data_IF_445137112924
#
_entry.id   IF_445137112924
#
_cell.length_a   1.000
_cell.length_b   1.000
_cell.length_c   1.000
_cell.angle_alpha   90.00
_cell.angle_beta   90.00
_cell.angle_gamma   90.00
#
_symmetry.space_group_name_H-M   'P 1'
#
loop_
_entity.id
_entity.type
_entity.pdbx_description
1 polymer ?
#
# COMPACT_ATOMS: atom_id res chain seq x y z
N UNK A 1 -17.48 -10.65 -17.77
CA UNK A 1 -17.30 -9.84 -16.95
C UNK A 1 -16.71 -8.39 -17.24
N UNK A 2 -17.30 -7.35 -16.89
CA UNK A 2 -16.74 -6.15 -17.46
C UNK A 2 -15.34 -6.01 -17.15
N UNK A 3 -14.11 -5.12 -18.01
CA UNK A 3 -13.42 -4.84 -17.44
C UNK A 3 -12.91 -3.50 -16.25
N UNK A 4 -11.99 -3.69 -15.53
CA UNK A 4 -11.90 -2.67 -14.67
C UNK A 4 -11.67 -1.42 -15.35
N UNK A 5 -12.14 -0.40 -14.83
CA UNK A 5 -12.17 1.08 -15.32
C UNK A 5 -10.94 1.81 -15.75
N UNK A 6 -10.64 2.59 -16.00
CA UNK A 6 -9.55 3.55 -16.60
C UNK A 6 -8.64 3.82 -14.90
N UNK A 7 -9.31 4.18 -14.21
CA UNK A 7 -9.31 4.73 -13.24
C UNK A 7 -8.54 3.82 -11.78
N UNK A 8 -9.00 2.90 -11.73
CA UNK A 8 -8.74 1.47 -11.41
C UNK A 8 -7.13 1.17 -11.77
N UNK A 9 -7.26 1.06 -13.08
CA UNK A 9 -5.65 0.44 -14.02
C UNK A 9 -4.57 1.41 -13.10
N UNK A 10 -5.45 2.72 -13.64
CA UNK A 10 -3.94 3.80 -13.26
C UNK A 10 -3.84 3.71 -11.71
N UNK A 11 -4.65 3.43 -10.40
CA UNK A 11 -4.24 3.58 -8.72
C UNK A 11 -3.63 2.25 -8.98
N UNK A 12 -3.95 1.47 -9.21
CA UNK A 12 -3.22 -0.01 -9.26
C UNK A 12 -1.61 0.20 -9.90
N UNK A 13 -1.57 0.83 -11.23
CA UNK A 13 -0.28 1.15 -11.60
C UNK A 13 0.50 2.01 -10.72
N UNK A 14 -0.16 3.21 -9.74
CA UNK A 14 0.63 4.17 -9.36
C UNK A 14 0.96 3.17 -7.87
N UNK A 15 -0.03 2.62 -7.45
CA UNK A 15 0.15 1.95 -5.85
C UNK A 15 1.61 1.09 -6.23
N UNK A 16 1.50 0.39 -7.44
CA UNK A 16 2.21 -0.59 -7.69
C UNK A 16 3.95 0.05 -7.61
N UNK A 17 3.77 1.08 -8.58
CA UNK A 17 5.26 2.32 -8.84
C UNK A 17 5.42 2.70 -7.01
N UNK A 18 4.83 2.88 -6.29
CA UNK A 18 5.15 3.14 -4.82
C UNK A 18 5.38 2.71 -4.18
N UNK A 19 4.58 1.37 -4.38
CA UNK A 19 5.20 0.20 -3.48
C UNK A 19 6.49 -0.55 -3.75
N UNK A 20 6.89 -0.66 -5.01
CA UNK A 20 8.30 -1.07 -5.47
C UNK A 20 9.24 0.23 -4.91
N UNK A 21 9.15 1.41 -5.17
CA UNK A 21 9.92 2.47 -4.53
C UNK A 21 9.90 2.46 -3.08
N UNK A 22 9.19 2.01 -2.24
CA UNK A 22 9.18 2.22 -0.99
C UNK A 22 9.60 0.99 -0.23
N UNK A 23 9.14 0.21 -1.11
CA UNK A 23 9.76 -1.47 -0.73
C UNK A 23 11.30 -1.47 -0.88
N UNK A 24 11.71 -1.12 -2.06
CA UNK A 24 13.52 -0.67 -2.52
C UNK A 24 14.28 -0.32 -1.26
N UNK A 25 13.21 1.15 -0.58
CA UNK A 25 13.85 1.62 0.51
C UNK A 25 14.36 1.10 1.68
N UNK A 26 13.11 0.50 2.12
CA UNK A 26 13.22 -0.50 3.28
C UNK A 26 13.99 -1.85 3.06
N UNK A 27 14.13 -2.16 2.04
CA UNK A 27 14.91 -3.58 1.68
C UNK A 27 16.75 -3.19 1.30
N UNK A 28 16.77 -2.04 0.56
CA UNK A 28 18.22 -1.91 0.91
C UNK A 28 18.91 -0.59 0.80
N UNK A 29 17.97 0.34 1.76
CA UNK A 29 18.94 1.24 2.22
C UNK A 29 19.09 1.43 3.17
N UNK A 30 20.73 1.26 3.66
CA UNK A 30 21.33 1.27 4.75
C UNK A 30 21.03 1.27 6.06
N UNK A 31 19.93 2.15 6.21
CA UNK A 31 19.11 2.43 7.47
C UNK A 31 17.40 1.68 7.49
N UNK A 32 17.33 1.18 6.29
CA UNK A 32 15.64 1.07 6.08
C UNK A 32 14.68 2.01 5.56
N UNK A 33 15.43 3.75 5.67
CA UNK A 33 14.52 4.38 5.73
C UNK A 33 13.93 4.94 7.16
N UNK A 34 14.20 4.29 8.18
CA UNK A 34 13.61 4.14 9.44
C UNK A 34 14.72 5.68 10.14
N UNK A 35 15.95 5.95 9.83
CA UNK A 35 16.55 7.06 10.23
C UNK A 35 16.22 8.31 9.49
N UNK A 36 16.69 7.85 8.32
CA UNK A 36 16.87 9.29 7.75
C UNK A 36 15.23 9.82 7.02
N UNK A 37 14.71 9.04 6.87
CA UNK A 37 12.96 9.42 6.56
C UNK A 37 12.06 9.15 7.38
N UNK A 38 12.23 8.51 8.43
CA UNK A 38 10.99 8.39 9.33
C UNK A 38 11.52 8.80 10.62
N UNK A 39 13.01 9.36 10.97
CA UNK A 39 13.33 10.08 12.16
C UNK A 39 13.75 9.63 13.22
N UNK A 40 13.62 7.93 13.21
CA UNK A 40 12.77 6.83 14.17
C UNK A 40 14.87 6.83 15.34
N UNK A 41 14.86 6.53 15.84
CA UNK A 41 16.12 6.42 16.70
C UNK A 41 15.94 4.64 16.91
N UNK A 42 17.14 3.87 16.52
CA UNK A 42 17.25 2.38 16.56
C UNK A 42 17.81 2.05 18.08
N UNK A 43 18.08 2.96 18.55
CA UNK A 43 19.12 2.42 19.58
C UNK A 43 19.87 1.27 19.40
N UNK A 44 19.84 0.37 20.82
CA UNK A 44 20.22 -0.99 20.84
C UNK A 44 19.91 -2.23 19.91
N UNK A 45 18.57 -2.19 19.31
CA UNK A 45 17.89 -2.87 19.03
C UNK A 45 17.79 -2.78 17.29
N UNK A 46 18.79 -1.73 17.04
CA UNK A 46 19.00 -1.48 15.43
C UNK A 46 18.63 -2.63 14.09
N UNK A 47 19.64 -3.74 14.27
CA UNK A 47 19.95 -5.18 13.32
C UNK A 47 18.46 -5.95 13.25
N UNK A 48 17.79 -5.77 14.51
CA UNK A 48 15.91 -6.41 14.62
C UNK A 48 15.41 -5.51 13.77
N UNK A 49 15.65 -4.03 14.35
CA UNK A 49 14.51 -3.04 13.65
C UNK A 49 14.74 -3.09 11.43
N UNK A 50 16.12 -3.23 11.58
CA UNK A 50 16.87 -3.41 10.23
C UNK A 50 16.00 -4.82 9.74
N UNK A 51 16.05 -5.84 10.26
CA UNK A 51 15.50 -6.89 9.67
C UNK A 51 13.97 -6.77 9.53
N UNK A 52 13.17 -6.74 10.19
CA UNK A 52 11.85 -6.39 10.25
C UNK A 52 11.41 -5.35 9.21
N UNK A 53 12.09 -4.24 8.83
CA UNK A 53 11.84 -3.03 7.67
C UNK A 53 12.49 -3.79 6.71
N UNK A 54 13.17 -4.19 6.46
CA UNK A 54 13.49 -5.43 5.27
C UNK A 54 12.84 -6.14 4.70
N UNK A 55 11.85 -7.14 5.87
CA UNK A 55 10.77 -8.07 5.71
C UNK A 55 9.67 -7.32 4.62
N UNK A 56 9.32 -6.35 5.72
CA UNK A 56 8.41 -5.20 5.04
C UNK A 56 8.73 -4.72 3.69
N UNK A 57 9.82 -4.38 3.81
CA UNK A 57 9.94 -4.46 2.05
C UNK A 57 9.80 -5.05 1.09
N UNK A 58 10.38 -6.42 1.45
CA UNK A 58 10.10 -7.61 0.19
C UNK A 58 8.66 -7.60 0.15
N UNK A 59 7.70 -7.48 1.27
CA UNK A 59 6.25 -7.46 1.00
C UNK A 59 6.04 -6.47 0.45
N UNK A 60 6.60 -5.56 -0.07
CA UNK A 60 5.96 -3.93 -0.77
C UNK A 60 6.39 -4.53 -2.33
N UNK A 61 7.51 -4.98 -2.48
CA UNK A 61 8.33 -5.16 -3.73
C UNK A 61 7.29 -5.87 -4.38
N UNK A 62 7.13 -7.53 -3.85
CA UNK A 62 5.96 -8.09 -4.31
C UNK A 62 4.46 -7.72 -4.67
N UNK A 63 4.11 -7.26 -3.28
CA UNK A 63 2.77 -6.76 -3.69
C UNK A 63 3.09 -5.50 -5.02
N UNK A 64 3.89 -4.38 -5.19
CA UNK A 64 3.80 -3.89 -5.99
C UNK A 64 4.27 -4.34 -7.15
N UNK A 65 4.43 -5.29 -7.80
CA UNK A 65 4.85 -6.02 -8.53
C UNK A 65 3.43 -7.64 -8.92
N UNK A 66 3.07 -7.46 -8.35
CA UNK A 66 1.71 -8.37 -8.25
C UNK A 66 0.42 -6.91 -8.74
N UNK A 67 0.46 -5.92 -8.21
CA UNK A 67 -0.34 -4.44 -8.51
C UNK A 67 -0.03 -4.42 -10.33
N UNK A 68 1.58 -4.07 -10.52
CA UNK A 68 1.25 -3.75 -12.03
C UNK A 68 1.23 -5.08 -13.22
N UNK A 69 1.15 -6.02 -12.56
CA UNK A 69 1.04 -7.27 -13.33
C UNK A 69 -0.57 -7.36 -13.30
N UNK A 70 -1.08 -7.00 -12.27
CA UNK A 70 -2.68 -6.84 -12.76
C UNK A 70 -3.79 -5.72 -13.44
N UNK A 71 -2.35 -4.86 -13.14
CA UNK A 71 -2.88 -3.63 -14.43
C UNK A 71 -2.75 -3.87 -15.17
N UNK A 72 -1.55 -4.60 -16.32
CA UNK A 72 -1.20 -4.68 -17.33
C UNK A 72 -1.82 -6.16 -18.27
N UNK A 73 -2.19 -7.16 -17.10
CA UNK A 73 -2.50 -8.78 -17.81
C UNK A 73 -3.22 -9.31 -17.29
N UNK A 74 -3.11 -9.27 -15.92
CA UNK A 74 -4.25 -9.73 -15.01
C UNK A 74 -5.56 -9.00 -14.58
N UNK A 75 -6.24 -8.17 -15.24
CA UNK A 75 -6.81 -6.87 -14.88
C UNK A 75 -8.12 -7.73 -14.32
N UNK A 76 -9.00 -8.50 -14.08
CA UNK A 76 -9.73 -9.41 -14.12
C UNK A 76 -10.10 -9.37 -12.67
N UNK A 77 -8.39 -9.33 -11.77
CA UNK A 77 -7.95 -9.24 -10.79
C UNK A 77 -8.07 -8.03 -9.97
N UNK A 78 -8.42 -7.09 -10.36
CA UNK A 78 -7.81 -5.64 -10.13
C UNK A 78 -8.96 -5.33 -8.99
N UNK A 79 -10.27 -5.57 -8.86
CA UNK A 79 -11.23 -5.30 -8.05
C UNK A 79 -10.97 -6.13 -6.91
N UNK A 80 -11.04 -6.94 -6.78
CA UNK A 80 -10.07 -8.05 -5.84
C UNK A 80 -8.87 -7.49 -4.77
N UNK A 81 -8.04 -6.85 -6.00
CA UNK A 81 -6.98 -6.62 -5.14
C UNK A 81 -6.71 -4.92 -4.68
N UNK A 82 -7.61 -4.55 -5.38
CA UNK A 82 -8.14 -3.19 -4.28
C UNK A 82 -8.56 -3.25 -2.78
N UNK A 83 -9.43 -4.22 -2.85
CA UNK A 83 -9.99 -4.84 -1.65
C UNK A 83 -8.94 -5.17 -0.12
N UNK A 84 -8.08 -6.19 -1.10
CA UNK A 84 -6.76 -6.50 -0.05
C UNK A 84 -5.97 -5.06 0.20
N UNK A 85 -5.58 -4.25 -0.54
CA UNK A 85 -5.23 -2.80 -0.06
C UNK A 85 -6.44 -1.93 0.65
N UNK A 86 -7.24 -2.24 0.71
CA UNK A 86 -8.25 -1.46 1.56
C UNK A 86 -7.84 -1.92 2.93
N UNK A 87 -8.23 -3.22 2.67
CA UNK A 87 -7.73 -4.23 3.85
C UNK A 87 -6.31 -4.13 4.78
N UNK A 88 -4.99 -3.89 4.22
CA UNK A 88 -4.14 -3.49 4.66
C UNK A 88 -4.06 -2.06 5.01
N UNK A 89 -4.67 -1.01 4.38
CA UNK A 89 -4.37 0.22 4.87
C UNK A 89 -5.38 0.53 6.16
N UNK A 90 -6.45 -0.31 6.22
CA UNK A 90 -7.41 0.25 7.62
C UNK A 90 -6.41 -0.71 8.85
N UNK A 91 -5.86 -1.60 8.14
CA UNK A 91 -5.08 -2.25 9.31
C UNK A 91 -3.62 -1.60 10.04
N UNK A 92 -2.90 -0.98 8.87
CA UNK A 92 -1.83 -0.22 8.70
C UNK A 92 -2.24 1.25 9.42
N UNK A 93 -3.17 1.82 9.79
CA UNK A 93 -4.22 2.86 10.15
C UNK A 93 -4.52 2.49 11.82
N UNK A 94 -4.85 1.42 11.67
CA UNK A 94 -5.30 0.75 13.37
C UNK A 94 -4.09 0.57 13.68
N UNK A 95 -3.04 0.19 13.18
CA UNK A 95 -1.81 0.02 13.79
C UNK A 95 -1.07 0.99 14.11
N UNK A 96 -1.31 2.42 13.23
CA UNK A 96 -0.45 3.03 13.19
C UNK A 96 -1.17 4.30 14.65
N UNK A 97 -2.48 4.50 14.55
CA UNK A 97 -3.49 5.25 15.15
C UNK A 97 -3.67 4.72 16.54
N UNK A 98 -4.20 3.28 16.78
CA UNK A 98 -4.89 2.94 17.67
C UNK A 98 -3.90 2.08 18.54
N UNK A 99 -3.21 1.02 17.98
CA UNK A 99 -2.81 0.01 18.64
C UNK A 99 -0.72 0.49 19.36
N UNK A 100 -0.69 0.35 18.43
CA UNK A 100 1.44 0.79 18.61
C UNK A 100 2.04 2.44 17.97
N UNK A 101 1.15 3.10 18.62
CA UNK A 101 1.53 4.82 18.02
C UNK A 101 2.88 4.74 18.12
N UNK A 102 3.65 5.70 16.80
CA UNK A 102 4.70 5.65 16.50
C UNK A 102 5.14 6.88 17.92
N UNK A 103 6.71 7.05 18.15
CA UNK A 103 6.78 8.28 19.26
C UNK A 103 6.57 9.99 18.91
N UNK A 104 6.44 9.57 16.92
CA UNK A 104 6.20 10.85 16.02
C UNK A 104 5.20 10.77 14.96
N UNK A 105 5.08 11.56 14.29
CA UNK A 105 4.31 11.67 13.13
C UNK A 105 5.38 11.24 12.15
N UNK A 106 5.27 9.80 10.97
CA UNK A 106 6.30 9.89 10.39
C UNK A 106 5.65 10.03 8.83
N UNK A 107 6.54 10.04 7.67
CA UNK A 107 5.91 10.60 6.37
C UNK A 107 4.92 9.40 5.78
N UNK A 108 5.13 7.79 6.14
CA UNK A 108 4.40 6.81 5.60
C UNK A 108 2.93 6.73 6.49
N UNK A 109 2.55 7.32 7.59
CA UNK A 109 1.56 7.72 8.01
C UNK A 109 0.29 8.57 7.43
N UNK A 110 0.97 9.65 7.01
CA UNK A 110 0.53 10.34 6.12
C UNK A 110 0.12 10.05 4.79
N UNK A 111 0.81 8.75 4.18
CA UNK A 111 0.51 8.58 2.96
C UNK A 111 -0.25 7.30 3.09
N UNK A 112 -0.39 6.67 4.09
CA UNK A 112 -1.49 5.65 4.51
C UNK A 112 -2.93 6.23 4.67
N UNK A 113 -2.72 7.52 5.54
CA UNK A 113 -4.14 7.98 5.63
C UNK A 113 -5.03 8.48 4.08
N UNK A 114 -3.78 9.27 2.68
CA UNK A 114 -4.25 9.65 1.68
C UNK A 114 -4.47 9.28 0.88
N UNK A 115 -4.04 7.43 1.34
CA UNK A 115 -4.11 5.95 0.25
C UNK A 115 -5.46 5.70 0.46
N UNK A 116 -5.89 5.48 1.83
CA UNK A 116 -6.79 4.90 2.54
C UNK A 116 -8.27 5.62 1.73
N UNK A 117 -8.15 6.88 1.68
CA UNK A 117 -9.19 8.25 1.45
C UNK A 117 -9.20 7.42 -0.42
N UNK A 118 -8.45 7.66 -0.96
CA UNK A 118 -8.16 7.53 -2.41
C UNK A 118 -8.27 6.38 -3.29
N UNK A 119 -8.17 4.69 -2.45
CA UNK A 119 -8.29 3.98 -3.03
C UNK A 119 -9.50 3.62 -2.46
N UNK A 120 -10.21 4.06 -1.21
CA UNK A 120 -11.47 3.57 -1.01
C UNK A 120 -12.40 4.30 -1.79
N UNK A 121 -12.68 5.46 -1.88
CA UNK A 121 -13.07 6.52 -3.23
C UNK A 121 -13.39 5.62 -4.19
N UNK A 122 -12.20 5.11 -5.34
CA UNK A 122 -11.96 4.02 -6.23
C UNK A 122 -12.90 3.00 -6.50
N UNK A 123 -12.75 2.50 -5.15
CA UNK A 123 -12.97 1.06 -5.19
C UNK A 123 -14.25 1.10 -4.85
N UNK A 124 -15.06 2.06 -3.82
CA UNK A 124 -16.13 2.20 -3.69
C UNK A 124 -17.38 2.44 -4.86
N UNK A 125 -16.24 3.59 -6.13
CA UNK A 125 -17.00 3.63 -6.94
C UNK A 125 -17.25 2.62 -8.18
N UNK A 126 -16.01 1.86 -8.36
CA UNK A 126 -15.91 0.57 -9.04
C UNK A 126 -17.24 -0.40 -8.95
N UNK A 127 -17.51 -0.52 -7.68
CA UNK A 127 -18.19 -1.34 -7.05
C UNK A 127 -19.62 -0.96 -6.90
N UNK A 128 -20.28 0.27 -7.68
CA UNK A 128 -21.01 1.05 -7.35
C UNK A 128 -21.55 0.81 -9.06
N UNK A 129 -20.42 0.88 -9.95
CA UNK A 129 -20.68 0.76 -11.42
C UNK A 129 -20.88 -0.55 -11.77
N UNK A 130 -20.67 -1.82 -10.87
CA UNK A 130 -20.69 -2.93 -11.40
C UNK A 130 -22.03 -3.42 -10.97
N UNK A 131 -22.74 -2.63 -9.89
CA UNK A 131 -24.49 -2.75 -9.37
C UNK A 131 -25.32 -2.13 -10.43
N UNK A 132 -24.99 -1.08 -11.32
CA UNK A 132 -25.50 -0.11 -12.06
C UNK A 132 -25.74 -1.26 -13.01
N UNK A 133 -25.06 -2.00 -13.89
CA UNK A 133 -25.24 -2.45 -15.28
C UNK A 133 -25.79 -4.32 -14.75
N UNK A 134 -25.90 -4.75 -13.52
CA UNK A 134 -26.87 -5.72 -12.91
C UNK A 134 -27.83 -5.47 -13.11
N UNK A 135 -28.46 -4.33 -13.18
CA UNK A 135 -29.46 -4.16 -12.98
C UNK A 135 -30.45 -3.35 -14.67
N UNK A 136 -29.76 -3.02 -15.58
CA UNK A 136 -30.31 -3.06 -16.28
C UNK A 136 -30.47 -4.28 -17.54
#
# INVERSE_FOLDING_TARGET
>A
MRPPSRAVIAVLSLLGAVNLARGSIHLFAPDGGLTAIAGLDLGQAREIALFFIGAVGVGQITLGAVDLLVATRFRMMALPLLLVHMGELALGLFLFLLWRPLPHAVPGQYGAVFSFIAVGIITAWELLRGRADATS
#
